data_IF_477671207598
#
_entry.id   IF_477671207598
#
_cell.length_a   1.000
_cell.length_b   1.000
_cell.length_c   1.000
_cell.angle_alpha   90.00
_cell.angle_beta   90.00
_cell.angle_gamma   90.00
#
_symmetry.space_group_name_H-M   'P 1'
#
loop_
_entity.id
_entity.type
_entity.pdbx_description
1 polymer ?
#
# COMPACT_ATOMS: atom_id res chain seq x y z
N UNK A 1 7.56 2.79 6.86
CA UNK A 1 6.86 2.33 6.01
C UNK A 1 7.10 0.85 6.54
N UNK A 2 6.48 0.02 7.57
CA UNK A 2 6.31 -1.51 7.89
C UNK A 2 5.17 -2.04 7.54
N UNK A 3 3.90 -1.04 7.87
CA UNK A 3 2.38 -1.45 7.94
C UNK A 3 2.12 -1.13 6.57
N UNK A 4 2.08 -1.20 5.35
CA UNK A 4 2.04 -1.52 4.19
C UNK A 4 2.75 -3.17 3.72
N UNK A 5 3.88 -2.98 3.96
CA UNK A 5 4.28 -4.41 4.28
C UNK A 5 3.56 -5.58 5.19
N UNK A 6 3.15 -5.22 6.40
CA UNK A 6 2.59 -6.07 7.13
C UNK A 6 1.53 -6.19 6.92
N UNK A 7 0.25 -5.08 6.03
CA UNK A 7 -0.29 -5.43 5.57
C UNK A 7 -1.09 -6.58 4.22
N UNK A 8 0.04 -6.03 3.61
CA UNK A 8 0.32 -7.02 2.69
C UNK A 8 0.76 -8.17 2.95
N UNK A 9 1.52 -8.67 3.69
CA UNK A 9 2.20 -9.77 4.40
C UNK A 9 0.71 -10.50 5.05
N UNK A 10 -0.16 -9.62 5.67
CA UNK A 10 -1.42 -10.44 6.91
C UNK A 10 -2.43 -10.67 5.34
N UNK A 11 -2.59 -9.92 4.14
CA UNK A 11 -3.02 -10.63 3.07
C UNK A 11 -2.34 -11.97 2.12
N UNK A 12 -1.53 -12.40 2.59
CA UNK A 12 -0.61 -12.98 1.77
C UNK A 12 -0.43 -12.70 0.68
N UNK A 13 0.10 -11.33 0.20
CA UNK A 13 -0.16 -10.69 -0.91
C UNK A 13 1.75 -11.19 -1.49
N UNK A 14 1.78 -10.72 -2.83
CA UNK A 14 2.71 -10.52 -3.31
C UNK A 14 3.03 -9.21 -3.53
N UNK A 15 4.43 -8.46 -3.67
CA UNK A 15 4.49 -6.92 -4.20
C UNK A 15 3.37 -6.68 -5.50
N UNK A 16 3.33 -7.40 -6.70
CA UNK A 16 3.14 -7.24 -7.60
C UNK A 16 1.72 -7.60 -7.48
N UNK A 17 0.92 -8.28 -7.04
CA UNK A 17 -0.57 -8.54 -6.78
C UNK A 17 -1.20 -7.17 -5.78
N UNK A 18 -0.33 -7.12 -5.08
CA UNK A 18 -0.70 -5.84 -4.11
C UNK A 18 -0.76 -4.40 -5.48
N UNK A 19 0.31 -4.35 -5.77
CA UNK A 19 -0.23 -3.80 -6.87
C UNK A 19 -1.05 -3.39 -7.82
N UNK A 20 -1.55 -4.75 -8.38
CA UNK A 20 -2.82 -4.79 -9.33
C UNK A 20 -3.48 -4.82 -8.84
N UNK A 21 -4.12 -4.70 -7.15
CA UNK A 21 -5.47 -4.70 -6.62
C UNK A 21 -5.56 -3.21 -6.19
N UNK A 22 -4.57 -2.64 -5.95
CA UNK A 22 -4.42 -1.04 -6.06
C UNK A 22 -4.62 -0.49 -7.49
N UNK A 23 -4.11 -1.18 -8.58
CA UNK A 23 -4.61 -0.09 -9.99
C UNK A 23 -2.87 0.51 -9.90
N UNK A 24 -1.72 0.05 -9.81
CA UNK A 24 -0.31 0.74 -9.62
C UNK A 24 0.08 -0.35 -10.34
N UNK A 25 1.64 -0.11 -10.84
CA UNK A 25 2.24 -0.99 -11.37
C UNK A 25 3.30 -1.09 -10.32
N UNK A 26 4.04 -2.56 -10.35
CA UNK A 26 4.41 -3.00 -9.68
C UNK A 26 6.17 -2.40 -9.18
N UNK A 27 6.65 -1.27 -10.15
CA UNK A 27 7.08 -0.51 -9.33
C UNK A 27 6.83 0.57 -8.54
N UNK A 28 5.68 1.47 -9.08
CA UNK A 28 5.11 2.39 -8.19
C UNK A 28 4.70 1.87 -7.10
N UNK A 29 4.28 0.85 -6.73
CA UNK A 29 4.12 -0.04 -4.90
C UNK A 29 5.38 -0.10 -4.68
N UNK A 30 6.28 -0.34 -4.94
CA UNK A 30 7.47 -1.32 -4.03
C UNK A 30 8.07 0.61 -3.87
N UNK A 31 8.10 1.30 -4.51
CA UNK A 31 8.40 2.55 -4.24
C UNK A 31 7.96 2.99 -3.41
N UNK A 32 6.43 3.24 -3.05
CA UNK A 32 5.79 3.54 -2.41
C UNK A 32 6.26 2.85 -0.53
N UNK A 33 6.01 1.48 -0.82
CA UNK A 33 6.40 0.62 -0.06
C UNK A 33 7.68 0.23 1.06
N UNK A 34 8.55 0.96 -0.40
CA UNK A 34 10.18 0.69 0.54
C UNK A 34 10.80 2.06 0.26
N UNK A 35 10.22 3.34 0.13
CA UNK A 35 10.76 4.74 0.10
C UNK A 35 9.83 5.53 1.46
N UNK A 36 10.48 6.23 1.97
CA UNK A 36 10.40 6.76 3.13
C UNK A 36 9.27 7.74 2.65
N UNK A 37 9.16 7.88 1.11
CA UNK A 37 8.16 9.30 0.70
C UNK A 37 6.31 9.18 0.77
N UNK A 38 5.81 9.82 1.09
CA UNK A 38 4.49 9.63 1.79
C UNK A 38 3.52 9.18 0.12
N UNK A 39 3.13 8.48 0.31
CA UNK A 39 2.11 8.11 -0.57
C UNK A 39 0.70 9.19 -0.80
N UNK A 40 1.03 9.42 -2.30
CA UNK A 40 -0.18 10.36 -2.71
C UNK A 40 -1.29 9.97 -2.58
N UNK A 41 -1.97 11.40 -2.77
CA UNK A 41 -3.91 10.67 -2.45
C UNK A 41 -4.48 9.79 -3.55
N UNK A 42 -3.93 9.75 -4.75
CA UNK A 42 -4.76 8.70 -5.81
C UNK A 42 -4.31 6.97 -4.82
N UNK A 43 -3.25 7.29 -4.39
CA UNK A 43 -2.97 5.69 -3.66
C UNK A 43 -3.72 5.63 -2.20
N UNK A 44 -3.74 6.56 -1.51
CA UNK A 44 -4.45 6.58 0.08
C UNK A 44 -5.43 5.92 -0.53
N UNK A 45 -6.34 7.01 -1.79
CA UNK A 45 -7.90 6.72 -1.65
C UNK A 45 -8.01 5.15 -2.23
N UNK A 46 -7.05 4.90 -3.18
CA UNK A 46 -7.40 2.69 -4.05
C UNK A 46 -6.91 2.15 -2.58
N UNK A 47 -6.11 2.74 -1.95
CA UNK A 47 -5.97 1.21 -0.42
C UNK A 47 -7.32 1.86 0.56
N UNK A 48 -7.92 2.85 0.32
CA UNK A 48 -9.06 2.76 1.64
C UNK A 48 -10.06 2.05 0.83
N UNK A 49 -10.61 2.37 -0.57
CA UNK A 49 -11.25 1.55 -1.21
C UNK A 49 -11.23 0.04 -1.56
N UNK A 50 -9.85 -0.51 -1.36
CA UNK A 50 -9.86 -1.98 -1.51
C UNK A 50 -10.06 -2.60 0.19
N UNK A 51 -9.13 -2.18 0.74
CA UNK A 51 -8.73 -2.40 2.33
C UNK A 51 -9.19 -1.49 3.36
N UNK A 52 -10.71 -1.16 3.48
CA UNK A 52 -11.25 0.23 4.58
C UNK A 52 -11.09 -0.46 6.05
N UNK A 53 -10.73 -1.64 6.16
CA UNK A 53 -10.62 -2.01 7.84
C UNK A 53 -9.16 -1.47 7.79
N UNK A 54 -8.33 -0.96 7.36
CA UNK A 54 -7.15 -0.27 7.12
C UNK A 54 -7.10 1.05 7.51
N UNK A 55 -6.30 1.12 9.13
CA UNK A 55 -6.00 2.46 9.54
C UNK A 55 -5.45 3.22 8.23
N UNK A 56 -5.30 4.06 7.85
CA UNK A 56 -4.25 4.97 6.86
C UNK A 56 -3.40 5.70 7.68
N UNK A 57 -3.70 6.26 9.47
CA UNK A 57 -2.65 7.06 9.95
C UNK A 57 -1.74 6.17 10.40
N UNK A 58 -1.85 4.89 10.35
CA UNK A 58 -0.71 3.62 10.47
C UNK A 58 0.55 4.13 9.72
N UNK A 59 -0.01 4.39 8.77
CA UNK A 59 1.14 4.87 7.82
C UNK A 59 2.21 6.44 7.44
N UNK A 60 1.69 6.56 8.43
CA UNK A 60 2.17 8.51 8.85
C UNK A 60 2.82 8.13 10.23
N UNK A 61 2.65 7.57 10.77
CA UNK A 61 3.77 7.36 12.00
C UNK A 61 5.44 6.80 11.95
#
# INVERSE_FOLDING_TARGET
MNELKALRKQKNLTQSKMAEILGFTKSHYVKIELSNRNPGFKFLKALKDNFPEFDMNEIFK
#
